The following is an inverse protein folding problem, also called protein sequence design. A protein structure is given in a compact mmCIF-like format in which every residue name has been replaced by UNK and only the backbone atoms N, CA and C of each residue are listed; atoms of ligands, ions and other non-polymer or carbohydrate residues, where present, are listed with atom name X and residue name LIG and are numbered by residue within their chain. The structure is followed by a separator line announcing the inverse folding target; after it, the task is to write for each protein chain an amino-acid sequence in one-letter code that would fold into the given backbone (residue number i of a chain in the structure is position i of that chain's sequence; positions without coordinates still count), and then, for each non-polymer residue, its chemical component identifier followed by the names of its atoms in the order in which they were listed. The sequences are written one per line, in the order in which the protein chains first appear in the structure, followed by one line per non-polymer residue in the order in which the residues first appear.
data_IF_940151715256
#
_entry.id   IF_940151715256
#
_cell.length_a   1.000
_cell.length_b   1.000
_cell.length_c   1.000
_cell.angle_alpha   90.00
_cell.angle_beta   90.00
_cell.angle_gamma   90.00
#
_symmetry.space_group_name_H-M   'P 1'
#
loop_
_entity.id
_entity.type
_entity.pdbx_description
1 polymer ?
#
# COMPACT_ATOMS: atom_id res chain seq x y z
N UNK A 1 -25.92 -22.50 -3.87
CA UNK A 1 -24.41 -21.29 -3.69
C UNK A 1 -25.04 -20.28 -2.88
N UNK A 2 -24.31 -20.17 -1.90
CA UNK A 2 -25.03 -18.97 -1.25
C UNK A 2 -24.06 -17.67 -1.58
N UNK A 3 -25.35 -16.49 -1.18
CA UNK A 3 -25.16 -15.65 -1.75
C UNK A 3 -25.39 -14.26 -0.84
N UNK A 4 -24.36 -13.27 -0.98
CA UNK A 4 -23.71 -11.97 -0.29
C UNK A 4 -23.89 -11.00 -1.24
N UNK A 5 -24.43 -9.96 -0.13
CA UNK A 5 -24.83 -8.71 -0.98
C UNK A 5 -22.83 -8.14 -1.04
N UNK A 6 -22.36 -8.34 -0.21
CA UNK A 6 -20.87 -7.84 -0.54
C UNK A 6 -19.41 -8.62 -0.05
N UNK A 7 -19.27 -9.19 -0.94
CA UNK A 7 -17.59 -10.43 -0.81
C UNK A 7 -16.65 -9.59 -0.53
N UNK A 8 -15.70 -9.39 0.39
CA UNK A 8 -14.47 -8.92 0.87
C UNK A 8 -13.06 -9.82 0.44
N UNK A 9 -12.07 -9.45 -0.24
CA UNK A 9 -11.30 -10.28 -0.35
C UNK A 9 -9.65 -9.65 0.16
N UNK A 10 -9.52 -10.56 1.42
CA UNK A 10 -8.15 -9.91 2.04
C UNK A 10 -8.48 -9.57 3.48
N UNK A 11 -8.29 -10.22 4.68
CA UNK A 11 -8.34 -9.68 6.29
C UNK A 11 -7.48 -8.88 6.71
N UNK A 12 -6.84 -8.02 5.88
CA UNK A 12 -6.19 -7.22 6.41
C UNK A 12 -6.68 -5.56 6.91
N UNK A 13 -5.90 -5.32 7.68
CA UNK A 13 -6.53 -3.93 8.04
C UNK A 13 -8.12 -2.80 7.24
N UNK A 14 -7.52 -3.02 5.20
CA UNK A 14 -8.38 -2.51 4.48
C UNK A 14 -9.58 -2.73 4.81
N UNK A 15 -9.51 -4.72 4.45
CA UNK A 15 -10.74 -5.76 4.49
C UNK A 15 -11.13 -5.58 6.05
N UNK A 16 -10.97 -5.68 6.96
CA UNK A 16 -11.75 -5.55 8.07
C UNK A 16 -12.68 -4.43 8.59
N UNK A 17 -11.52 -3.11 7.99
CA UNK A 17 -12.28 -1.88 7.79
C UNK A 17 -13.70 -1.53 6.95
N UNK A 18 -13.24 -2.78 5.70
CA UNK A 18 -14.75 -2.48 4.95
C UNK A 18 -15.58 -3.85 4.91
N UNK A 19 -15.21 -4.57 5.57
CA UNK A 19 -16.52 -5.65 6.17
C UNK A 19 -17.12 -4.58 7.24
N UNK A 20 -16.55 -4.09 8.13
CA UNK A 20 -16.98 -3.15 9.31
C UNK A 20 -18.60 -2.40 8.52
N UNK A 21 -17.68 -1.27 7.39
CA UNK A 21 -18.39 -0.45 6.93
C UNK A 21 -19.12 -0.97 6.12
N UNK A 22 -19.52 -2.17 5.41
CA UNK A 22 -20.03 -3.04 4.78
C UNK A 22 -21.40 -3.12 6.13
N UNK A 23 -20.95 -3.98 6.95
CA UNK A 23 -22.18 -4.26 8.35
C UNK A 23 -22.89 -3.01 8.37
N UNK A 24 -22.37 -2.37 8.84
CA UNK A 24 -22.91 -0.75 9.57
C UNK A 24 -23.81 -0.27 8.32
N UNK A 25 -23.79 -0.78 7.28
CA UNK A 25 -25.00 -0.76 5.86
C UNK A 25 -26.11 -1.21 5.58
N UNK A 26 -25.84 -2.31 6.48
CA UNK A 26 -26.70 -3.22 6.26
C UNK A 26 -26.84 -4.53 5.54
N UNK A 27 -25.24 -4.74 4.59
CA UNK A 27 -25.40 -5.70 4.07
C UNK A 27 -25.02 -7.28 4.62
N UNK A 28 -25.15 -7.79 3.93
CA UNK A 28 -24.79 -9.80 4.21
C UNK A 28 -23.45 -9.81 3.43
N UNK A 29 -22.79 -9.61 4.64
CA UNK A 29 -21.17 -9.78 4.23
C UNK A 29 -20.28 -11.10 5.25
N UNK A 30 -19.55 -11.30 3.17
CA UNK A 30 -18.28 -12.31 3.77
C UNK A 30 -16.85 -11.95 4.27
N UNK A 31 -16.12 -11.65 4.62
CA UNK A 31 -15.10 -11.40 4.66
C UNK A 31 -13.98 -13.11 4.54
N UNK A 32 -13.10 -12.79 3.22
CA UNK A 32 -12.55 -14.26 2.71
C UNK A 32 -10.81 -13.74 2.81
N UNK A 33 -10.48 -14.74 3.69
CA UNK A 33 -8.80 -14.64 4.48
C UNK A 33 -8.02 -15.89 3.87
N UNK A 34 -6.43 -15.88 3.38
CA UNK A 34 -6.22 -16.74 3.18
C UNK A 34 -5.12 -17.74 4.60
N UNK A 35 -5.00 -16.42 5.24
CA UNK A 35 -4.33 -17.34 6.72
C UNK A 35 -5.49 -17.31 7.60
N UNK A 36 -4.68 -18.30 8.25
CA UNK A 36 -5.13 -19.17 9.52
C UNK A 36 -5.95 -17.51 10.96
N UNK A 37 -5.74 -16.05 10.41
CA UNK A 37 -5.83 -15.21 11.76
C UNK A 37 -5.82 -14.16 10.58
N UNK A 38 -6.68 -13.34 10.89
CA UNK A 38 -7.33 -11.61 10.51
C UNK A 38 -5.88 -10.94 10.96
N UNK A 39 -6.21 -9.44 10.08
CA UNK A 39 -5.16 -8.54 10.66
C UNK A 39 -4.23 -8.14 9.17
N UNK A 40 -3.64 -9.04 8.46
CA UNK A 40 -2.45 -8.87 7.60
C UNK A 40 -1.72 -8.73 8.29
N UNK A 41 -0.94 -8.30 7.56
CA UNK A 41 0.90 -7.48 7.82
C UNK A 41 1.19 -7.21 9.39
N UNK A 42 -0.17 -6.22 9.46
CA UNK A 42 -0.15 -6.05 11.19
C UNK A 42 0.39 -6.70 12.43
N UNK A 43 0.06 -7.81 11.72
CA UNK A 43 0.18 -9.25 13.20
C UNK A 43 1.74 -9.36 13.10
N UNK A 44 2.49 -8.90 12.05
CA UNK A 44 3.60 -8.81 12.64
C UNK A 44 4.72 -7.37 13.18
N UNK A 45 3.50 -6.13 13.08
CA UNK A 45 4.20 -4.39 13.20
C UNK A 45 4.12 -4.77 14.32
N UNK A 46 5.47 -5.00 15.46
CA UNK A 46 5.28 -4.75 16.68
C UNK A 46 5.77 -3.43 17.24
N UNK A 47 5.92 -2.55 16.60
CA UNK A 47 6.38 -1.11 16.59
C UNK A 47 5.01 -0.48 17.21
N UNK A 48 5.32 1.22 17.10
CA UNK A 48 4.39 1.73 17.45
C UNK A 48 3.93 3.07 16.26
N UNK A 49 3.17 3.66 16.81
CA UNK A 49 2.51 4.96 15.65
C UNK A 49 1.27 4.68 14.62
N UNK A 50 0.33 3.69 15.27
CA UNK A 50 -0.72 3.22 14.56
C UNK A 50 -1.76 3.63 15.21
N UNK A 51 -3.18 4.18 14.68
CA UNK A 51 -4.11 4.88 15.03
C UNK A 51 -4.40 5.76 15.72
N UNK A 52 -3.18 7.01 15.66
CA UNK A 52 -3.26 8.46 15.99
C UNK A 52 -4.32 8.99 15.13
N UNK A 53 -4.83 8.49 13.96
CA UNK A 53 -5.90 9.79 13.60
C UNK A 53 -7.65 8.72 13.91
N UNK A 54 -7.36 7.53 13.86
CA UNK A 54 -8.23 6.51 13.87
C UNK A 54 -9.13 6.78 15.50
N UNK A 55 -8.29 6.45 16.28
CA UNK A 55 -8.38 6.09 17.53
C UNK A 55 -8.15 6.95 18.37
N UNK A 56 -7.51 7.99 18.05
CA UNK A 56 -6.32 9.19 18.73
C UNK A 56 -5.67 8.65 19.93
N UNK A 57 -4.86 7.66 19.95
CA UNK A 57 -3.93 6.86 20.50
C UNK A 57 -2.85 6.54 20.05
N UNK A 58 -1.79 5.69 20.09
CA UNK A 58 -0.35 5.33 19.65
C UNK A 58 -0.43 3.94 19.75
N UNK A 59 -0.75 3.21 18.95
CA UNK A 59 -0.76 1.25 19.06
C UNK A 59 0.54 1.13 18.52
N UNK A 60 0.76 0.30 18.84
CA UNK A 60 0.81 -1.17 17.72
C UNK A 60 0.54 -1.96 16.66
N UNK A 61 1.16 -2.42 15.75
CA UNK A 61 0.02 -2.87 14.69
C UNK A 61 -0.49 -4.10 14.83
N UNK A 62 -0.21 -4.73 16.02
CA UNK A 62 -0.80 -5.83 16.29
C UNK A 62 -2.63 -5.02 17.35
N UNK A 63 -1.87 -4.49 18.29
CA UNK A 63 -3.09 -4.03 19.05
C UNK A 63 -4.51 -2.60 18.05
N UNK A 64 -4.03 -2.35 16.78
CA UNK A 64 -4.49 -1.87 16.00
C UNK A 64 -5.40 -3.09 15.41
N UNK A 65 -4.95 -3.81 14.61
CA UNK A 65 -5.46 -5.02 14.50
C UNK A 65 -6.37 -5.66 15.10
N UNK A 66 -6.33 -5.78 16.46
CA UNK A 66 -7.05 -6.50 17.12
C UNK A 66 -8.08 -5.59 17.51
N UNK A 67 -8.63 -4.34 17.83
CA UNK A 67 -9.65 -3.49 17.71
C UNK A 67 -10.04 -3.35 16.58
N UNK A 68 -10.34 -3.74 15.52
CA UNK A 68 -10.43 -3.98 14.01
C UNK A 68 -11.56 -5.24 14.42
N UNK A 69 -10.91 -6.19 14.92
CA UNK A 69 -11.24 -7.51 14.88
C UNK A 69 -12.13 -7.56 15.52
N UNK A 70 -12.46 -7.20 17.36
CA UNK A 70 -13.19 -6.89 18.21
C UNK A 70 -14.41 -5.96 17.39
N UNK A 71 -14.56 -5.35 16.70
CA UNK A 71 -15.75 -4.46 16.18
C UNK A 71 -16.15 -5.29 15.18
N UNK A 72 -15.34 -5.89 14.53
CA UNK A 72 -15.89 -6.73 13.41
C UNK A 72 -16.67 -7.98 14.10
N UNK A 73 -16.41 -9.06 15.01
CA UNK A 73 -17.19 -9.86 16.06
C UNK A 73 -18.55 -9.33 16.48
N UNK A 74 -18.50 -7.75 16.59
CA UNK A 74 -19.62 -7.37 17.51
C UNK A 74 -20.81 -7.10 15.88
N UNK A 75 -19.86 -7.14 14.94
CA UNK A 75 -20.90 -6.75 14.49
C UNK A 75 -21.92 -7.61 13.22
N UNK A 76 -20.87 -8.99 13.76
CA UNK A 76 -21.95 -10.65 12.75
C UNK A 76 -21.79 -10.25 11.11
N UNK A 77 -20.22 -9.81 11.21
CA UNK A 77 -19.72 -10.09 9.75
C UNK A 77 -19.32 -11.96 9.55
N UNK A 78 -19.58 -12.87 8.39
CA UNK A 78 -19.22 -14.26 8.33
C UNK A 78 -17.60 -13.78 7.75
N UNK A 79 -16.89 -14.92 8.37
CA UNK A 79 -15.15 -14.96 7.91
C UNK A 79 -14.98 -16.42 7.31
N UNK A 80 -14.55 -16.10 6.58
CA UNK A 80 -14.00 -17.52 6.10
C UNK A 80 -12.19 -17.14 5.85
N UNK A 81 -11.60 -18.09 6.92
CA UNK A 81 -10.20 -17.85 7.15
C UNK A 81 -9.82 -19.51 6.32
N UNK A 82 -8.30 -19.19 5.94
CA UNK A 82 -7.85 -20.32 5.69
C UNK A 82 -8.66 -20.62 4.48
N UNK A 83 -9.13 -19.67 3.57
CA UNK A 83 -9.93 -19.58 2.47
C UNK A 83 -8.75 -18.45 1.54
N UNK A 84 -8.79 -19.41 0.13
CA UNK A 84 -8.30 -18.19 -1.31
C UNK A 84 -8.94 -17.73 -2.32
N UNK A 85 -9.16 -16.83 -2.58
CA UNK A 85 -9.84 -16.91 -3.80
C UNK A 85 -8.82 -17.34 -4.91
N UNK A 86 -9.76 -18.42 -5.61
CA UNK A 86 -8.70 -18.77 -6.53
C UNK A 86 -9.14 -18.46 -8.17
N UNK A 87 -10.28 -17.93 -8.18
CA UNK A 87 -11.18 -17.62 -9.49
C UNK A 87 -12.49 -16.29 -9.01
N UNK A 88 -12.35 -15.62 -9.97
CA UNK A 88 -13.74 -14.32 -9.69
C UNK A 88 -14.00 -14.49 -11.37
N UNK A 89 -15.44 -14.69 -11.87
CA UNK A 89 -16.14 -14.58 -13.01
C UNK A 89 -17.44 -13.57 -12.71
N UNK A 90 -17.81 -12.56 -13.66
CA UNK A 90 -18.98 -12.17 -13.48
C UNK A 90 -20.03 -13.15 -13.87
N UNK A 91 -21.11 -12.59 -13.50
CA UNK A 91 -22.56 -13.57 -13.34
C UNK A 91 -23.48 -12.90 -13.18
N UNK A 92 -24.29 -12.36 -14.60
CA UNK A 92 -25.35 -11.35 -14.92
C UNK A 92 -24.68 -10.27 -13.83
N UNK A 93 -25.79 -9.46 -13.12
CA UNK A 93 -25.43 -8.31 -12.53
C UNK A 93 -24.44 -8.52 -11.46
N UNK A 94 -23.71 -9.38 -11.15
CA UNK A 94 -23.30 -9.71 -9.74
C UNK A 94 -21.89 -10.45 -10.10
N UNK A 95 -21.54 -11.51 -9.50
CA UNK A 95 -19.94 -12.11 -9.37
C UNK A 95 -20.20 -13.77 -8.82
N UNK A 96 -19.66 -14.30 -9.03
CA UNK A 96 -19.38 -16.06 -8.68
C UNK A 96 -17.64 -16.27 -8.31
N UNK A 97 -17.47 -16.19 -7.03
CA UNK A 97 -16.07 -16.88 -6.41
C UNK A 97 -15.95 -17.96 -6.21
N UNK A 98 -14.52 -18.80 -6.95
CA UNK A 98 -14.49 -19.82 -6.75
C UNK A 98 -13.71 -19.87 -5.47
N UNK A 99 -13.64 -20.64 -3.73
CA UNK A 99 -13.22 -20.51 -2.86
C UNK A 99 -12.48 -21.64 -2.61
N UNK A 100 -10.93 -21.91 -2.21
CA UNK A 100 -10.45 -22.78 -1.73
C UNK A 100 -10.03 -23.20 -0.01
N UNK A 101 -10.72 -23.90 0.49
CA UNK A 101 -10.20 -23.99 1.58
C UNK A 101 -10.16 -25.35 2.05
N UNK A 102 -9.29 -25.69 3.18
CA UNK A 102 -9.81 -27.00 3.62
C UNK A 102 -9.93 -28.15 3.31
N UNK A 103 -11.73 -27.50 3.08
CA UNK A 103 -12.80 -28.57 3.14
C UNK A 103 -13.12 -29.04 1.64
N UNK A 104 -12.28 -27.98 0.47
CA UNK A 104 -11.85 -28.41 -0.70
C UNK A 104 -12.19 -27.31 -1.53
N UNK A 105 -12.71 -27.33 -2.41
CA UNK A 105 -13.87 -25.74 -3.44
C UNK A 105 -15.24 -25.99 -3.23
N UNK A 106 -15.59 -24.17 -2.69
CA UNK A 106 -16.81 -24.25 -2.68
C UNK A 106 -17.04 -22.53 -3.70
N UNK A 107 -18.28 -22.56 -4.30
CA UNK A 107 -18.61 -21.32 -4.73
C UNK A 107 -19.74 -20.76 -3.86
N UNK A 108 -19.26 -19.36 -3.94
CA UNK A 108 -20.28 -17.97 -3.30
C UNK A 108 -20.99 -17.18 -4.52
N UNK A 109 -21.78 -16.42 -4.43
CA UNK A 109 -22.38 -15.44 -5.40
C UNK A 109 -22.40 -13.72 -4.47
N UNK A 110 -21.72 -13.23 -5.23
CA UNK A 110 -21.72 -11.77 -4.52
C UNK A 110 -22.31 -10.97 -5.33
N UNK A 111 -23.38 -9.52 -5.13
CA UNK A 111 -23.30 -8.58 -5.82
C UNK A 111 -22.62 -7.64 -5.85
N UNK A 112 -21.77 -7.34 -5.13
CA UNK A 112 -20.23 -6.45 -5.11
C UNK A 112 -18.98 -7.06 -4.39
N UNK A 113 -18.16 -6.53 -4.46
CA UNK A 113 -16.58 -6.93 -4.34
C UNK A 113 -16.17 -5.92 -4.13
N UNK A 114 -15.18 -6.23 -2.80
CA UNK A 114 -14.50 -5.37 -2.09
C UNK A 114 -12.59 -6.33 -2.02
N UNK A 115 -11.89 -5.05 -3.36
CA UNK A 115 -10.57 -6.59 -3.41
C UNK A 115 -9.66 -5.10 -2.03
N UNK A 116 -9.22 -6.12 -1.02
CA UNK A 116 -7.73 -5.42 0.10
C UNK A 116 -7.15 -6.33 -0.13
N UNK A 117 -6.54 -7.07 -1.06
CA UNK A 117 -5.67 -7.57 -1.44
C UNK A 117 -4.16 -7.61 -0.75
N UNK A 118 -4.04 -5.51 -0.59
CA UNK A 118 -3.21 -5.22 -0.51
C UNK A 118 -1.51 -5.39 -1.45
N UNK A 119 -0.64 -5.63 -0.51
CA UNK A 119 0.77 -5.53 -1.82
C UNK A 119 1.51 -6.39 -1.33
N UNK A 120 2.49 -6.46 -2.15
CA UNK A 120 3.96 -7.59 -2.17
C UNK A 120 5.40 -6.57 -2.05
N UNK A 121 6.13 -7.35 -1.78
CA UNK A 121 7.58 -6.71 -1.65
C UNK A 121 8.16 -6.84 -3.11
N UNK A 122 8.82 -6.16 -3.79
CA UNK A 122 9.79 -6.13 -4.46
C UNK A 122 11.38 -7.64 -3.96
N UNK A 123 11.38 -8.31 -5.18
CA UNK A 123 12.42 -9.40 -4.88
C UNK A 123 13.51 -8.85 -5.42
N UNK A 124 14.69 -9.52 -5.00
CA UNK A 124 16.33 -9.16 -5.56
C UNK A 124 16.21 -9.29 -7.31
N UNK A 125 15.27 -10.40 -7.74
CA UNK A 125 15.49 -9.75 -9.68
C UNK A 125 14.79 -8.58 -9.94
N UNK A 126 13.72 -8.51 -9.57
CA UNK A 126 12.95 -7.30 -9.53
C UNK A 126 13.94 -5.93 -9.65
N UNK A 127 14.65 -6.14 -8.76
CA UNK A 127 15.64 -5.34 -8.78
C UNK A 127 16.98 -5.06 -9.48
N UNK A 128 17.16 -6.12 -10.24
CA UNK A 128 18.38 -6.28 -11.36
C UNK A 128 19.71 -7.22 -10.49
N UNK A 129 19.51 -7.62 -8.95
CA UNK A 129 20.32 -8.33 -8.03
C UNK A 129 20.84 -9.86 -8.87
N UNK A 130 22.24 -9.57 -9.49
CA UNK A 130 22.79 -11.16 -9.66
C UNK A 130 23.17 -11.98 -9.14
N UNK A 131 23.79 -12.98 -9.41
CA UNK A 131 24.73 -13.98 -8.94
C UNK A 131 23.94 -15.17 -8.34
N UNK A 132 24.22 -15.86 -7.31
CA UNK A 132 23.75 -17.18 -7.08
C UNK A 132 22.41 -16.89 -6.41
N UNK A 133 21.75 -18.08 -5.65
CA UNK A 133 20.27 -18.19 -4.92
C UNK A 133 20.63 -18.96 -4.02
N UNK A 134 21.77 -18.38 -2.59
CA UNK A 134 22.39 -18.95 -1.35
C UNK A 134 20.49 -18.44 -0.44
N UNK A 135 20.10 -18.90 0.58
CA UNK A 135 19.69 -18.62 1.97
C UNK A 135 20.06 -17.20 2.20
N UNK A 136 19.09 -16.46 3.33
CA UNK A 136 19.90 -15.47 3.26
C UNK A 136 19.25 -13.75 2.50
N UNK A 137 19.10 -14.24 1.37
CA UNK A 137 18.24 -12.92 0.62
C UNK A 137 17.10 -12.73 0.91
N UNK A 138 16.61 -12.34 2.19
CA UNK A 138 15.46 -11.72 2.21
C UNK A 138 14.40 -10.19 1.96
N UNK A 139 13.15 -10.39 1.80
CA UNK A 139 12.64 -8.95 2.05
C UNK A 139 12.24 -8.59 3.87
N UNK A 140 12.26 -7.45 3.63
CA UNK A 140 12.30 -6.36 5.35
C UNK A 140 10.76 -7.17 5.64
N UNK A 141 10.19 -7.41 5.27
CA UNK A 141 8.59 -7.98 6.23
C UNK A 141 8.89 -9.34 6.14
N UNK A 142 9.40 -10.28 5.14
CA UNK A 142 9.99 -11.65 5.69
C UNK A 142 10.91 -11.77 6.85
N UNK A 143 11.68 -10.69 6.81
CA UNK A 143 12.89 -10.88 8.27
C UNK A 143 12.18 -10.89 9.30
N UNK A 144 10.77 -9.52 9.47
CA UNK A 144 10.15 -9.02 10.81
C UNK A 144 9.29 -10.17 10.59
N UNK A 145 8.79 -11.06 10.02
CA UNK A 145 7.90 -12.22 10.20
C UNK A 145 8.97 -13.56 11.37
N UNK A 146 9.88 -13.70 10.70
CA UNK A 146 11.06 -14.47 11.40
C UNK A 146 11.09 -13.73 12.75
N UNK A 147 11.55 -12.45 13.45
CA UNK A 147 11.76 -11.71 14.17
C UNK A 147 10.67 -11.86 14.91
N UNK A 148 9.73 -11.31 14.20
CA UNK A 148 8.28 -10.80 15.46
C UNK A 148 7.23 -11.88 15.46
N UNK A 149 7.29 -13.20 14.88
CA UNK A 149 6.32 -14.00 14.77
C UNK A 149 7.30 -15.34 15.03
N UNK A 150 8.30 -15.36 14.36
CA UNK A 150 8.56 -16.92 14.91
C UNK A 150 9.78 -16.71 16.06
N UNK A 151 10.81 -15.70 16.77
CA UNK A 151 11.53 -15.51 17.43
C UNK A 151 12.86 -16.36 17.07
N UNK A 152 12.93 -16.35 15.70
CA UNK A 152 13.94 -16.52 14.86
C UNK A 152 15.22 -15.41 13.86
N UNK A 153 16.11 -15.65 14.57
CA UNK A 153 17.41 -14.80 13.83
C UNK A 153 17.42 -15.17 12.42
N UNK A 154 16.94 -14.32 11.76
CA UNK A 154 17.49 -14.56 10.24
C UNK A 154 19.00 -14.26 9.61
N UNK A 155 19.62 -13.26 10.41
CA UNK A 155 20.70 -12.79 10.19
C UNK A 155 21.75 -12.53 11.47
N UNK A 156 22.97 -12.73 11.58
CA UNK A 156 23.94 -12.71 12.25
C UNK A 156 24.53 -11.16 11.88
N UNK A 157 25.24 -10.83 10.57
CA UNK A 157 25.60 -9.95 10.22
C UNK A 157 24.95 -9.56 8.58
N UNK A 158 24.60 -8.34 8.68
CA UNK A 158 23.61 -8.17 7.35
C UNK A 158 23.51 -6.71 7.09
N UNK A 159 23.52 -6.68 5.60
CA UNK A 159 23.50 -5.67 4.91
C UNK A 159 21.53 -5.27 4.44
N UNK A 160 20.93 -4.13 4.50
CA UNK A 160 19.91 -3.72 4.35
C UNK A 160 20.23 -2.73 2.80
N UNK A 161 18.94 -3.07 2.12
CA UNK A 161 18.72 -2.34 0.69
C UNK A 161 17.39 -1.66 0.70
N UNK A 162 17.76 -0.27 0.82
CA UNK A 162 16.72 0.60 0.48
C UNK A 162 16.49 1.45 2.08
N UNK A 163 16.27 2.37 2.09
CA UNK A 163 16.33 3.51 2.89
C UNK A 163 14.68 3.94 3.12
N UNK A 164 13.72 2.83 2.75
CA UNK A 164 12.46 3.50 3.18
C UNK A 164 11.90 3.28 4.53
N UNK A 165 11.00 3.37 5.03
CA UNK A 165 10.19 3.05 6.65
C UNK A 165 11.12 1.65 7.70
N UNK A 166 10.19 0.73 6.49
CA UNK A 166 10.65 -0.83 7.02
C UNK A 166 11.80 -1.36 6.73
N UNK A 167 12.50 -0.75 6.40
CA UNK A 167 14.02 -0.95 6.31
C UNK A 167 14.80 -0.63 7.20
N UNK A 168 14.23 1.07 7.48
CA UNK A 168 14.68 1.60 9.14
C UNK A 168 14.55 0.85 10.28
N UNK A 169 13.66 0.44 9.91
CA UNK A 169 12.60 0.03 11.44
C UNK A 169 13.31 -1.36 11.50
N UNK A 170 13.43 -1.94 10.45
CA UNK A 170 14.65 -3.22 10.72
C UNK A 170 15.65 -3.44 11.00
N UNK A 171 16.27 -2.37 10.47
CA UNK A 171 17.98 -1.61 11.04
C UNK A 171 17.97 -1.33 12.34
N UNK A 172 17.30 -0.81 13.03
CA UNK A 172 16.88 -0.83 14.37
C UNK A 172 16.98 -2.24 15.09
N UNK A 173 15.68 -3.01 14.73
CA UNK A 173 15.20 -4.50 14.93
C UNK A 173 16.19 -5.28 15.09
N UNK A 174 16.71 -5.55 14.29
CA UNK A 174 18.02 -6.39 13.87
C UNK A 174 19.04 -6.35 15.13
N UNK A 175 19.13 -4.97 14.87
CA UNK A 175 20.83 -4.58 15.88
C UNK A 175 19.85 -4.99 17.45
N UNK A 176 18.91 -4.46 17.70
CA UNK A 176 18.25 -4.82 19.01
C UNK A 176 18.56 -6.43 19.60
N UNK A 177 18.08 -6.93 18.58
CA UNK A 177 18.18 -8.53 18.79
C UNK A 177 19.78 -8.64 18.54
N UNK A 178 20.61 -8.26 18.02
CA UNK A 178 21.98 -8.44 18.46
C UNK A 178 22.69 -9.01 17.24
N UNK A 179 22.28 -9.13 16.01
CA UNK A 179 22.78 -8.71 14.62
C UNK A 179 23.20 -7.69 14.23
N UNK A 180 25.05 -7.88 13.36
CA UNK A 180 25.40 -6.20 13.02
C UNK A 180 24.97 -6.20 11.79
N UNK A 181 24.38 -4.86 11.85
CA UNK A 181 23.88 -4.49 10.56
C UNK A 181 25.53 -3.70 9.71
N UNK A 182 25.76 -3.64 8.92
CA UNK A 182 26.79 -3.53 8.30
C UNK A 182 26.57 -1.81 7.72
N UNK A 183 25.28 -1.26 7.55
CA UNK A 183 24.92 -0.28 6.82
C UNK A 183 23.78 -0.58 6.38
N UNK A 184 22.74 0.59 5.83
CA UNK A 184 21.43 0.42 4.94
C UNK A 184 21.89 1.69 3.80
N UNK A 185 21.45 0.54 2.49
CA UNK A 185 21.96 1.51 0.86
C UNK A 185 20.87 1.83 0.46
N UNK A 186 21.12 2.94 -0.42
CA UNK A 186 20.16 3.68 -1.03
C UNK A 186 20.33 4.22 -2.69
N UNK A 187 19.89 3.71 -3.10
CA UNK A 187 19.86 4.32 -4.69
C UNK A 187 19.56 5.26 -4.78
N UNK A 188 18.53 6.38 -4.30
CA UNK A 188 18.76 7.68 -4.42
C UNK A 188 20.20 8.63 -3.76
N UNK A 189 19.70 9.64 -3.84
CA UNK A 189 20.90 10.61 -3.37
C UNK A 189 20.85 11.32 -2.52
N UNK A 190 18.96 11.02 -1.85
CA UNK A 190 18.90 11.06 -0.74
C UNK A 190 17.79 9.73 0.05
N UNK A 191 17.88 9.76 1.26
CA UNK A 191 16.71 8.70 1.80
C UNK A 191 15.20 8.89 1.56
N UNK A 192 14.77 7.55 1.97
CA UNK A 192 13.36 7.42 1.45
C UNK A 192 12.59 7.38 2.20
N UNK A 193 12.82 7.25 3.56
CA UNK A 193 12.01 6.86 4.90
C UNK A 193 12.00 8.45 5.74
N UNK A 194 10.99 8.53 6.95
CA UNK A 194 11.07 9.46 7.43
C UNK A 194 11.92 10.02 8.29
N UNK A 195 12.56 11.37 8.15
CA UNK A 195 13.52 12.33 9.03
C UNK A 195 13.35 11.40 10.45
N UNK A 196 12.19 11.30 11.25
CA UNK A 196 12.25 10.66 12.33
C UNK A 196 12.90 9.43 12.17
N UNK A 197 12.45 8.19 11.60
CA UNK A 197 12.85 7.13 11.42
C UNK A 197 15.05 6.92 11.33
N UNK A 198 15.04 7.84 10.40
CA UNK A 198 16.34 7.86 10.34
C UNK A 198 17.11 8.19 11.86
N UNK A 199 16.83 9.70 12.04
CA UNK A 199 17.28 9.28 13.36
C UNK A 199 17.31 8.41 14.48
N UNK A 200 16.10 8.13 14.39
CA UNK A 200 16.28 7.15 15.52
C UNK A 200 15.64 5.61 15.39
N UNK A 201 16.55 5.11 14.29
CA UNK A 201 16.74 3.45 14.01
C UNK A 201 17.88 4.17 13.08
N UNK A 202 18.46 4.70 12.83
CA UNK A 202 20.39 4.55 12.29
C UNK A 202 21.02 5.27 13.33
N UNK A 203 21.01 6.70 13.35
CA UNK A 203 21.93 7.63 14.31
C UNK A 203 22.10 7.32 15.56
N UNK A 204 20.88 7.07 16.41
CA UNK A 204 20.69 6.21 17.63
C UNK A 204 21.96 5.03 17.73
N UNK A 205 21.86 4.34 16.84
CA UNK A 205 22.56 2.82 17.25
C UNK A 205 24.05 3.13 16.12
N UNK A 206 24.29 4.37 15.50
CA UNK A 206 25.43 4.00 14.80
C UNK A 206 25.27 3.83 13.39
N UNK A 207 24.60 3.20 12.94
CA UNK A 207 23.80 2.47 11.54
C UNK A 207 24.22 3.34 10.48
N UNK A 208 25.57 3.38 9.31
CA UNK A 208 26.10 4.17 8.41
C UNK A 208 24.81 4.08 7.10
N UNK A 209 24.60 4.82 6.68
CA UNK A 209 23.41 5.57 5.79
C UNK A 209 24.22 5.76 4.17
N UNK A 210 24.60 4.91 3.62
CA UNK A 210 25.22 4.86 1.84
C UNK A 210 23.84 5.52 0.88
N UNK A 211 23.96 6.95 0.70
CA UNK A 211 23.04 7.18 -0.36
C UNK A 211 23.81 7.17 -1.86
N UNK A 212 22.96 7.09 -2.99
CA UNK A 212 23.61 6.42 -4.36
C UNK A 212 24.59 5.21 -4.39
N UNK A 213 23.76 4.33 -3.79
CA UNK A 213 24.39 2.98 -3.57
C UNK A 213 23.36 2.23 -4.06
N UNK A 214 23.70 0.77 -4.90
CA UNK A 214 23.02 -0.25 -4.82
C UNK A 214 23.76 -1.25 -4.56
N UNK A 215 22.74 -2.78 -4.22
CA UNK A 215 23.67 -3.97 -4.55
C UNK A 215 23.40 -4.22 -6.27
N UNK A 216 24.50 -4.63 -6.59
CA UNK A 216 24.66 -5.44 -8.03
C UNK A 216 25.04 -7.20 -7.87
N UNK A 217 25.14 -7.86 -7.19
CA UNK A 217 25.42 -8.86 -6.90
C UNK A 217 25.37 -9.96 -5.70
N UNK A 218 24.71 -10.66 -5.92
CA UNK A 218 25.09 -12.17 -4.47
C UNK A 218 25.90 -12.82 -4.56
N UNK A 219 26.27 -13.72 -3.69
CA UNK A 219 27.61 -14.48 -3.94
C UNK A 219 27.28 -15.53 -2.92
N UNK A 220 26.97 -16.59 -2.73
CA UNK A 220 26.91 -17.85 -1.97
C UNK A 220 27.16 -19.31 -2.37
N UNK A 221 26.81 -20.30 -1.53
CA UNK A 221 26.34 -21.68 -1.75
C UNK A 221 24.84 -21.83 -0.94
N UNK A 222 25.27 -22.55 -0.22
CA UNK A 222 23.97 -22.68 1.03
C UNK A 222 23.39 -21.60 1.66
N UNK A 223 24.41 -20.52 2.33
CA UNK A 223 24.08 -19.45 2.82
C UNK A 223 24.68 -18.14 2.20
N UNK A 224 24.05 -16.81 1.93
CA UNK A 224 24.98 -15.77 1.38
C UNK A 224 25.99 -15.75 2.39
N UNK A 225 27.00 -15.24 1.62
CA UNK A 225 28.52 -15.25 2.16
C UNK A 225 29.35 -14.21 1.77
N UNK A 226 28.73 -13.04 0.82
CA UNK A 226 29.28 -12.12 0.22
C UNK A 226 27.79 -11.25 -0.71
N UNK A 227 27.80 -9.88 -0.82
CA UNK A 227 27.57 -8.64 -1.49
C UNK A 227 28.45 -7.54 -2.48
N UNK A 228 27.57 -7.79 -3.71
CA UNK A 228 28.57 -6.83 -3.93
C UNK A 228 27.99 -5.40 -4.62
N UNK A 229 28.15 -4.45 -3.68
CA UNK A 229 27.71 -2.90 -4.11
C UNK A 229 28.43 -2.25 -4.46
N UNK A 230 28.02 -1.20 -5.65
CA UNK A 230 28.33 -0.31 -6.17
C UNK A 230 28.12 1.26 -6.22
N UNK A 231 28.55 2.38 -6.50
CA UNK A 231 27.98 3.74 -6.33
C UNK A 231 26.88 3.67 -8.21
N UNK A 232 25.97 4.53 -7.84
CA UNK A 232 25.02 4.72 -8.74
C UNK A 232 24.95 6.24 -9.51
N UNK A 233 24.58 6.73 -11.00
CA UNK A 233 24.62 7.63 -11.90
C UNK A 233 23.43 7.95 -11.05
N UNK A 234 22.73 9.44 -11.60
CA UNK A 234 21.82 10.22 -11.93
C UNK A 234 20.33 9.07 -12.68
N UNK A 235 20.55 8.42 -13.08
CA UNK A 235 19.69 7.17 -13.61
C UNK A 235 19.73 6.35 -12.63
N UNK A 236 20.06 6.12 -11.76
CA UNK A 236 20.04 5.22 -10.62
C UNK A 236 21.08 3.80 -11.43
N UNK A 237 21.66 4.31 -12.24
CA UNK A 237 22.26 2.46 -12.84
C UNK A 237 23.97 2.70 -12.48
N UNK A 238 24.36 1.40 -11.91
CA UNK A 238 25.97 1.22 -11.17
C UNK A 238 27.12 1.77 -12.43
N UNK A 239 27.42 1.93 -11.37
CA UNK A 239 29.29 2.92 -12.10
C UNK A 239 30.38 2.01 -12.26
N UNK A 240 30.60 1.67 -12.95
CA UNK A 240 31.39 0.54 -13.36
C UNK A 240 33.09 0.80 -13.10
N UNK A 241 33.32 -0.34 -12.16
CA UNK A 241 34.55 0.42 -11.32
C UNK A 241 34.59 0.55 -10.04
N UNK A 242 33.43 0.73 -9.19
CA UNK A 242 32.88 1.52 -7.68
C UNK A 242 32.60 0.19 -7.22
N UNK A 243 32.56 -1.02 -7.84
CA UNK A 243 32.40 -2.13 -7.21
C UNK A 243 33.19 -2.33 -5.82
N UNK A 244 32.64 -2.78 -4.81
CA UNK A 244 32.92 -3.10 -3.55
C UNK A 244 32.17 -4.83 -3.06
N UNK A 245 33.33 -5.65 -2.53
CA UNK A 245 32.21 -6.98 -1.87
C UNK A 245 32.67 -6.44 -0.43
N UNK A 246 31.65 -6.87 -0.11
CA UNK A 246 31.01 -7.03 1.94
C UNK A 246 30.61 -8.21 2.33
N UNK A 247 31.24 -9.19 3.23
CA UNK A 247 30.88 -10.18 3.76
C UNK A 247 29.95 -10.18 4.66
N UNK A 248 29.04 -10.67 4.28
CA UNK A 248 27.36 -10.96 4.94
C UNK A 248 26.89 -12.23 5.10
N UNK A 249 26.04 -12.57 6.00
CA UNK A 249 25.33 -13.84 5.62
C UNK A 249 23.40 -13.47 5.39
N UNK A 250 23.38 -12.30 5.32
CA UNK A 250 21.94 -11.79 5.04
C UNK A 250 22.05 -10.22 4.29
N UNK A 251 21.34 -10.19 3.04
CA UNK A 251 20.74 -9.42 2.70
C UNK A 251 19.20 -8.75 2.76
N UNK A 252 18.78 -7.61 3.39
CA UNK A 252 17.41 -7.38 3.78
C UNK A 252 17.29 -6.39 2.52
N UNK A 253 16.28 -6.85 1.99
CA UNK A 253 15.24 -5.91 0.88
C UNK A 253 14.06 -5.28 1.24
N UNK A 254 14.20 -3.83 1.17
CA UNK A 254 13.28 -2.87 1.74
C UNK A 254 13.17 -2.15 0.17
N UNK A 255 12.62 -2.44 -0.84
CA UNK A 255 13.02 -1.61 -1.85
C UNK A 255 11.78 -1.62 -2.71
N UNK A 256 10.88 -1.06 -2.15
CA UNK A 256 9.18 -0.81 -2.37
C UNK A 256 8.18 -1.94 -2.89
N UNK A 257 7.06 -1.75 -2.89
CA UNK A 257 6.20 -2.63 -2.71
C UNK A 257 5.36 -2.38 -4.20
N UNK A 258 4.40 -3.99 -3.82
CA UNK A 258 3.82 -3.38 -5.55
C UNK A 258 2.24 -4.40 -4.76
N UNK A 259 1.30 -3.31 -4.96
CA UNK A 259 -0.12 -3.79 -5.00
C UNK A 259 -0.82 -5.07 -5.88
N UNK A 260 -1.31 -6.15 -5.05
CA UNK A 260 -1.61 -7.15 -5.38
C UNK A 260 -2.77 -7.23 -6.08
N UNK A 261 -2.77 -7.29 -7.65
CA UNK A 261 -3.99 -7.18 -8.52
C UNK A 261 -4.20 -7.83 -9.40
N UNK A 262 -3.84 -9.13 -9.43
CA UNK A 262 -4.34 -10.38 -10.08
C UNK A 262 -5.72 -10.64 -10.38
N UNK A 263 -6.50 -10.18 -9.46
CA UNK A 263 -8.02 -10.52 -9.06
C UNK A 263 -8.73 -9.84 -10.14
N UNK A 264 -8.40 -8.07 -9.82
CA UNK A 264 -8.99 -7.29 -10.34
C UNK A 264 -8.03 -7.38 -12.02
N UNK A 265 -7.04 -8.13 -12.16
CA UNK A 265 -6.76 -7.59 -13.95
C UNK A 265 -7.47 -8.71 -14.65
N UNK A 266 -7.73 -10.17 -13.66
CA UNK A 266 -8.62 -11.46 -14.22
C UNK A 266 -9.97 -11.06 -14.58
N UNK A 267 -10.62 -9.59 -13.60
CA UNK A 267 -11.82 -9.24 -14.23
C UNK A 267 -11.58 -7.84 -15.29
N UNK A 268 -10.60 -8.07 -16.04
CA UNK A 268 -10.69 -6.40 -16.63
C UNK A 268 -10.59 -5.40 -15.98
N UNK A 269 -10.16 -5.71 -14.73
CA UNK A 269 -9.97 -3.70 -14.55
C UNK A 269 -8.74 -2.97 -14.57
N UNK A 270 -8.78 -1.72 -15.48
CA UNK A 270 -7.68 -1.09 -15.46
C UNK A 270 -6.73 -0.37 -14.49
N UNK A 271 -5.69 -0.67 -14.68
CA UNK A 271 -4.64 -0.31 -13.52
C UNK A 271 -3.85 0.98 -13.67
N UNK A 272 -4.15 2.04 -12.84
CA UNK A 272 -2.71 3.12 -13.34
C UNK A 272 -2.22 3.11 -13.42
N UNK A 273 -1.26 3.60 -14.14
CA UNK A 273 0.25 2.90 -14.39
C UNK A 273 1.67 4.15 -13.49
N UNK A 274 1.08 4.55 -13.02
CA UNK A 274 1.84 5.24 -11.62
C UNK A 274 1.78 4.49 -10.57
N UNK A 275 0.49 4.18 -10.00
CA UNK A 275 0.46 3.43 -8.74
C UNK A 275 0.59 1.96 -8.96
N UNK A 276 -0.02 1.22 -9.77
CA UNK A 276 0.62 0.08 -10.08
C UNK A 276 -1.53 -0.08 -9.48
N UNK A 277 -2.35 0.48 -9.01
CA UNK A 277 -3.52 -0.55 -8.12
C UNK A 277 -4.66 0.49 -9.21
N UNK A 278 -6.13 -0.51 -8.99
CA UNK A 278 -6.96 -0.09 -10.40
C UNK A 278 -6.81 1.27 -10.19
N UNK A 279 -7.67 1.90 -11.50
CA UNK A 279 -8.48 3.14 -11.50
C UNK A 279 -10.16 3.20 -10.88
N UNK A 280 -9.92 4.40 -9.80
CA UNK A 280 -11.51 4.04 -9.44
C UNK A 280 -11.73 5.65 -8.78
N UNK A 281 -13.14 5.67 -8.68
CA UNK A 281 -13.96 7.21 -8.46
C UNK A 281 -14.11 7.13 -6.83
N UNK A 282 -14.57 8.44 -6.33
CA UNK A 282 -14.50 8.86 -5.54
C UNK A 282 -15.65 7.94 -4.41
N UNK A 283 -15.98 6.88 -5.03
CA UNK A 283 -16.34 5.74 -3.72
C UNK A 283 -15.48 4.31 -3.68
N UNK A 284 -14.42 4.39 -4.27
CA UNK A 284 -13.51 3.51 -4.61
C UNK A 284 -14.09 2.08 -5.21
N UNK A 285 -15.15 2.70 -6.31
CA UNK A 285 -15.65 1.84 -6.97
C UNK A 285 -14.49 1.94 -8.52
N UNK A 286 -14.23 0.73 -8.91
CA UNK A 286 -12.95 0.70 -10.04
C UNK A 286 -14.31 0.70 -11.38
N UNK A 287 -13.41 0.40 -12.94
CA UNK A 287 -13.92 1.18 -14.30
C UNK A 287 -15.13 -0.13 -14.33
N UNK A 288 -15.09 -1.44 -13.44
CA UNK A 288 -15.31 -2.40 -13.52
C UNK A 288 -16.78 -2.45 -12.75
N UNK A 289 -17.88 -1.77 -13.09
CA UNK A 289 -19.21 -1.84 -12.56
C UNK A 289 -19.31 -2.94 -11.13
N UNK A 290 -19.29 -2.73 -9.91
CA UNK A 290 -19.67 -3.36 -8.70
C UNK A 290 -18.48 -3.98 -7.95
N UNK A 291 -17.04 -3.69 -8.98
CA UNK A 291 -15.81 -4.18 -8.11
C UNK A 291 -15.55 -2.77 -7.73
N UNK A 292 -14.96 -2.67 -6.24
CA UNK A 292 -14.26 -1.78 -5.98
C UNK A 292 -13.07 -2.07 -4.70
N UNK A 293 -11.91 -1.30 -4.43
CA UNK A 293 -10.58 -1.60 -4.25
C UNK A 293 -10.41 -0.44 -3.22
N UNK A 294 -9.39 -1.09 -1.84
CA UNK A 294 -9.24 -0.09 -1.35
C UNK A 294 -7.58 -0.85 -0.13
N UNK A 295 -7.17 0.26 0.56
CA UNK A 295 -5.87 0.23 1.08
C UNK A 295 -4.81 -0.20 0.05
N UNK A 296 -3.70 -0.89 0.43
CA UNK A 296 -2.44 -0.60 -0.68
C UNK A 296 -2.52 -1.77 -1.84
N UNK A 297 -4.15 -2.56 -1.73
CA UNK A 297 -3.96 -2.38 -3.33
C UNK A 297 -4.25 -1.32 -4.13
N UNK A 298 -4.68 -0.46 -3.87
CA UNK A 298 -5.56 0.75 -4.62
C UNK A 298 -3.88 1.89 -4.60
N UNK A 299 -2.92 1.88 -3.85
CA UNK A 299 -1.75 2.73 -3.75
C UNK A 299 -1.18 2.40 -2.40
N UNK A 300 0.05 2.48 -2.73
CA UNK A 300 0.70 2.32 -1.27
C UNK A 300 0.57 2.98 -0.52
N UNK A 301 0.05 3.39 0.81
CA UNK A 301 -0.50 4.08 1.81
C UNK A 301 0.81 4.25 2.78
N UNK A 302 0.90 5.63 3.56
CA UNK A 302 2.12 5.70 4.95
C UNK A 302 1.55 5.34 5.98
N UNK A 303 0.05 5.58 6.11
CA UNK A 303 -0.63 5.40 7.33
C UNK A 303 -1.66 4.64 7.51
N UNK A 304 -1.48 3.24 8.12
CA UNK A 304 -2.81 2.24 8.40
C UNK A 304 -4.24 3.25 8.58
N UNK A 305 -4.16 4.25 9.10
CA UNK A 305 -5.69 4.77 9.43
C UNK A 305 -6.08 5.15 8.14
N UNK A 306 -5.35 5.15 7.34
CA UNK A 306 -5.87 5.94 5.84
C UNK A 306 -5.99 4.63 4.97
N UNK A 307 -5.51 3.42 5.37
CA UNK A 307 -5.87 2.22 4.48
C UNK A 307 -7.47 1.46 5.37
N UNK A 308 -7.50 2.15 6.35
CA UNK A 308 -8.87 1.57 7.36
C UNK A 308 -10.04 2.64 6.66
N UNK A 309 -9.46 3.90 6.67
CA UNK A 309 -10.30 5.19 6.20
C UNK A 309 -10.97 4.44 4.89
N UNK A 310 -10.36 4.65 4.06
CA UNK A 310 -10.45 3.97 2.50
C UNK A 310 -11.19 2.75 2.36
N UNK A 311 -11.00 1.35 3.24
CA UNK A 311 -11.65 0.54 3.75
C UNK A 311 -13.42 0.55 3.94
N UNK A 312 -13.15 1.26 5.19
CA UNK A 312 -15.14 1.90 5.72
C UNK A 312 -15.48 2.30 4.16
N UNK A 313 -14.75 3.41 3.60
CA UNK A 313 -15.80 3.96 2.74
C UNK A 313 -16.12 2.88 1.35
N UNK A 314 -14.92 2.17 1.19
CA UNK A 314 -15.69 1.16 0.15
C UNK A 314 -16.13 0.39 0.34
N UNK A 315 -16.23 -0.42 1.62
CA UNK A 315 -17.10 -1.20 1.92
C UNK A 315 -19.01 -0.50 2.18
N UNK A 316 -18.91 0.98 2.36
CA UNK A 316 -19.97 0.99 2.50
C UNK A 316 -20.59 1.81 1.56
N UNK A 317 -19.73 1.91 0.34
CA UNK A 317 -19.98 1.83 -0.92
C UNK A 317 -20.36 0.40 -1.32
N UNK A 318 -20.18 -0.15 -1.62
CA UNK A 318 -20.20 -1.58 -1.94
C UNK A 318 -21.25 -2.17 -1.42
N UNK A 319 -21.89 -1.94 -0.67
CA UNK A 319 -23.09 -1.98 0.51
C UNK A 319 -24.25 -1.71 -0.12
N UNK A 320 -24.12 -0.61 -0.87
CA UNK A 320 -25.30 0.44 -1.45
C UNK A 320 -25.18 0.48 -2.79
N UNK A 321 -24.46 -0.56 -3.49
CA UNK A 321 -24.06 -0.66 -4.97
C UNK A 321 -25.18 -1.14 -5.69
N UNK A 322 -25.89 -0.67 -6.45
CA UNK A 322 -27.10 -0.96 -7.32
C UNK A 322 -26.26 -0.41 -8.92
N UNK A 323 -26.38 -1.15 -9.90
CA UNK A 323 -26.22 -1.50 -11.34
C UNK A 323 -26.69 -0.19 -11.63
N UNK A 324 -26.12 0.58 -12.07
CA UNK A 324 -26.32 1.92 -12.62
C UNK A 324 -25.53 2.30 -13.76
N UNK A 325 -25.85 2.94 -14.84
CA UNK A 325 -24.96 3.92 -15.61
C UNK A 325 -24.34 4.77 -14.81
N UNK A 326 -23.03 4.94 -14.86
CA UNK A 326 -22.01 6.08 -14.14
C UNK A 326 -21.93 7.22 -15.55
N UNK A 327 -21.80 8.75 -15.43
CA UNK A 327 -21.04 9.35 -15.77
C UNK A 327 -19.91 9.76 -14.75
N UNK A 328 -18.38 9.39 -15.59
CA UNK A 328 -16.99 9.73 -15.48
C UNK A 328 -16.62 11.37 -15.85
N UNK A 329 -15.94 11.83 -14.61
CA UNK A 329 -15.46 13.07 -14.83
C UNK A 329 -14.22 12.59 -14.53
N UNK A 330 -13.11 12.98 -15.66
CA UNK A 330 -11.76 12.54 -15.43
C UNK A 330 -11.01 13.55 -14.40
N UNK A 331 -10.09 12.82 -13.32
CA UNK A 331 -9.08 13.35 -12.91
C UNK A 331 -7.45 13.28 -13.29
N UNK A 332 -7.41 14.14 -13.84
CA UNK A 332 -5.79 14.57 -14.23
C UNK A 332 -4.80 15.83 -13.19
N UNK A 333 -3.50 15.53 -13.54
CA UNK A 333 -2.35 16.29 -12.66
C UNK A 333 -1.61 16.60 -13.50
N UNK A 334 -1.03 17.63 -13.22
CA UNK A 334 0.69 18.30 -14.03
C UNK A 334 1.60 17.26 -13.62
N UNK A 335 3.07 18.05 -14.03
CA UNK A 335 4.07 17.11 -14.21
C UNK A 335 4.88 17.00 -12.85
N UNK A 336 3.83 17.74 -12.02
CA UNK A 336 4.47 17.48 -10.71
C UNK A 336 4.28 16.81 -9.63
N UNK A 337 3.13 15.68 -9.99
CA UNK A 337 2.25 15.24 -9.31
C UNK A 337 2.83 13.72 -9.67
N UNK A 338 3.53 12.68 -9.36
CA UNK A 338 3.87 11.09 -8.98
C UNK A 338 2.07 10.36 -9.02
N UNK A 339 1.61 11.22 -9.36
CA UNK A 339 0.08 10.36 -9.16
C UNK A 339 -0.87 10.91 -8.08
N UNK A 340 -2.12 10.94 -8.60
CA UNK A 340 -3.49 11.67 -8.28
C UNK A 340 -4.40 10.27 -7.98
N UNK A 341 -4.98 9.93 -6.84
CA UNK A 341 -6.35 9.03 -6.07
C UNK A 341 -7.20 9.76 -5.48
N UNK A 342 -8.47 9.37 -5.76
CA UNK A 342 -8.85 8.87 -7.21
C UNK A 342 -8.78 9.50 -8.66
N UNK A 343 -8.71 8.84 -9.64
CA UNK A 343 -8.56 9.10 -11.35
C UNK A 343 -9.81 9.64 -11.73
N UNK A 344 -10.96 9.56 -11.15
CA UNK A 344 -12.18 9.53 -11.54
C UNK A 344 -12.99 10.25 -10.82
N UNK A 345 -14.09 10.46 -10.89
CA UNK A 345 -15.68 11.17 -10.39
C UNK A 345 -16.87 10.40 -11.21
N UNK A 346 -17.51 10.21 -10.25
CA UNK A 346 -18.86 9.64 -10.61
C UNK A 346 -20.12 10.66 -10.24
N UNK A 347 -20.19 11.37 -11.68
CA UNK A 347 -21.22 12.56 -11.29
C UNK A 347 -22.49 12.56 -11.24
N UNK A 348 -22.97 10.73 -11.41
CA UNK A 348 -24.64 10.52 -11.34
C UNK A 348 -24.52 10.42 -9.69
N UNK A 349 -23.40 9.99 -8.90
CA UNK A 349 -23.83 10.23 -7.26
C UNK A 349 -23.63 11.88 -6.72
N UNK A 350 -24.60 12.02 -5.55
CA UNK A 350 -24.54 13.49 -5.56
C UNK A 350 -22.73 13.71 -4.66
N UNK A 351 -22.51 14.57 -5.53
CA UNK A 351 -21.47 15.43 -5.17
C UNK A 351 -21.18 16.17 -3.61
N UNK A 352 -19.94 15.30 -3.27
CA UNK A 352 -19.86 15.88 -1.51
C UNK A 352 -18.74 16.20 -1.16
N UNK A 353 -18.19 15.87 -0.15
CA UNK A 353 -16.16 15.97 0.71
C UNK A 353 -15.87 14.92 -0.10
N UNK A 354 -14.84 14.89 -1.08
CA UNK A 354 -13.91 14.21 -1.74
C UNK A 354 -12.96 14.13 -1.15
N UNK A 355 -11.97 12.95 -0.80
CA UNK A 355 -10.68 13.03 -0.64
C UNK A 355 -9.50 12.92 -1.63
N UNK A 356 -8.90 13.25 -1.83
CA UNK A 356 -7.73 12.83 -2.55
C UNK A 356 -6.52 12.63 -2.23
N UNK A 357 -5.75 11.86 -2.49
CA UNK A 357 -4.31 11.32 -2.33
C UNK A 357 -3.47 11.95 -3.32
N UNK A 358 -1.84 12.49 -2.87
CA UNK A 358 -0.97 12.20 -4.06
C UNK A 358 0.47 12.34 -3.64
N UNK A 359 1.21 12.15 -4.31
CA UNK A 359 2.83 12.44 -4.20
C UNK A 359 3.11 13.32 -5.02
N UNK A 360 4.36 13.99 -4.52
CA UNK A 360 5.11 15.29 -5.56
C UNK A 360 6.19 14.45 -6.33
N UNK A 361 6.50 14.49 -7.18
CA UNK A 361 6.94 13.75 -8.19
C UNK A 361 8.60 13.87 -7.85
N UNK A 362 8.93 15.47 -7.11
CA UNK A 362 9.90 15.82 -6.95
C UNK A 362 9.68 16.70 -5.31
N UNK A 363 10.92 17.08 -4.60
CA UNK A 363 10.99 17.54 -3.51
C UNK A 363 11.18 18.92 -3.77
N UNK A 364 9.77 19.38 -3.02
CA UNK A 364 9.63 21.15 -3.48
C UNK A 364 9.57 21.84 -2.05
N UNK A 365 9.60 23.01 -1.96
CA UNK A 365 9.73 23.91 -0.94
C UNK A 365 8.29 24.27 -0.24
N UNK A 366 7.92 25.45 -0.83
CA UNK A 366 6.75 26.10 -0.31
C UNK A 366 5.32 26.49 -1.45
N UNK A 367 5.00 25.26 -1.62
CA UNK A 367 4.32 25.02 -3.14
C UNK A 367 2.36 25.60 -2.51
N UNK A 368 2.09 25.97 -3.84
CA UNK A 368 0.69 25.93 -3.77
C UNK A 368 0.06 24.80 -4.59
N UNK A 369 -0.72 23.66 -3.96
CA UNK A 369 -2.04 23.19 -4.97
C UNK A 369 -3.25 23.56 -5.16
N UNK A 370 -3.51 23.89 -6.73
CA UNK A 370 -4.56 24.15 -6.96
C UNK A 370 -5.36 22.93 -7.55
N UNK A 371 -6.75 23.03 -7.43
CA UNK A 371 -7.82 21.94 -8.57
C UNK A 371 -8.80 22.81 -8.96
N UNK A 372 -8.93 22.61 -10.16
CA UNK A 372 -9.69 23.45 -11.63
C UNK A 372 -10.78 22.12 -12.20
N UNK A 373 -11.44 22.62 -11.85
CA UNK A 373 -12.93 21.65 -12.43
C UNK A 373 -13.11 22.50 -13.80
N UNK A 374 -12.31 22.60 -15.41
CA UNK A 374 -12.86 22.80 -16.51
C UNK A 374 -12.27 23.62 -16.57
N UNK A 375 -11.15 24.47 -16.14
CA UNK A 375 -10.20 25.30 -15.77
C UNK A 375 -10.65 25.96 -14.91
N UNK A 376 -11.51 26.24 -14.01
CA UNK A 376 -12.07 27.16 -13.13
C UNK A 376 -11.41 26.67 -11.46
N UNK A 377 -10.75 27.53 -11.09
CA UNK A 377 -10.53 26.99 -9.70
C UNK A 377 -11.76 26.81 -8.78
N UNK A 378 -11.30 25.54 -8.03
CA UNK A 378 -12.15 25.07 -6.99
C UNK A 378 -12.18 25.35 -5.59
N UNK A 379 -10.50 24.77 -5.23
CA UNK A 379 -9.65 24.87 -3.96
C UNK A 379 -8.33 25.28 -4.29
N UNK A 380 -7.46 25.76 -3.49
CA UNK A 380 -6.38 25.69 -3.22
C UNK A 380 -5.64 25.43 -1.83
N UNK A 381 -4.49 24.80 -1.63
CA UNK A 381 -3.99 24.38 -0.38
C UNK A 381 -2.29 24.71 -0.58
N UNK A 382 -1.70 25.40 0.40
CA UNK A 382 -0.41 25.74 0.50
C UNK A 382 0.29 24.74 1.56
N UNK A 383 1.27 24.19 0.84
CA UNK A 383 2.24 23.35 2.06
C UNK A 383 3.45 24.11 2.27
N UNK A 384 4.05 23.94 3.04
CA UNK A 384 5.56 24.30 3.64
C UNK A 384 7.08 23.62 2.52
N UNK A 385 6.22 22.12 2.28
CA UNK A 385 7.24 21.30 2.08
C UNK A 385 6.52 19.70 1.51
N UNK A 386 6.92 19.99 0.53
CA UNK A 386 6.47 18.67 -0.20
C UNK A 386 7.60 17.46 -0.47
N UNK A 387 7.10 16.30 -0.45
CA UNK A 387 8.76 14.90 -0.47
C UNK A 387 8.18 14.12 -1.46
N UNK A 388 8.75 13.67 -1.91
CA UNK A 388 8.12 12.36 -2.45
C UNK A 388 7.86 10.69 -2.01
N UNK A 389 8.23 10.79 -0.58
CA UNK A 389 8.04 9.76 0.45
C UNK A 389 7.02 10.21 1.00
N UNK A 390 6.51 10.82 1.26
CA UNK A 390 5.30 11.30 2.13
C UNK A 390 4.18 11.57 1.16
N UNK A 391 3.07 11.14 1.84
CA UNK A 391 1.49 10.88 0.85
C UNK A 391 0.97 12.09 1.43
N UNK A 392 0.45 13.35 0.54
CA UNK A 392 -0.43 13.97 0.93
C UNK A 392 -1.69 13.99 0.34
N UNK A 393 -2.74 14.32 1.38
CA UNK A 393 -4.20 14.15 1.76
C UNK A 393 -4.40 15.87 1.52
N UNK A 394 -5.80 15.78 0.71
CA UNK A 394 -6.29 17.06 0.21
C UNK A 394 -8.21 16.68 0.34
N UNK A 395 -8.60 17.32 1.08
CA UNK A 395 -10.28 17.21 1.41
C UNK A 395 -10.89 18.41 0.66
N UNK A 396 -11.73 17.88 -0.81
CA UNK A 396 -12.08 19.21 -1.52
C UNK A 396 -13.99 18.47 -1.50
N UNK A 397 -14.67 20.04 -1.61
CA UNK A 397 -15.90 19.84 -1.40
C UNK A 397 -15.90 20.32 -2.70
N UNK A 398 -17.19 19.00 -3.41
CA UNK A 398 -17.36 18.73 -4.97
C UNK A 398 -18.69 19.28 -5.24
N UNK A 399 -19.83 19.51 -3.73
CA UNK A 399 -21.20 19.92 -3.99
C UNK A 399 -20.97 21.26 -5.21
N UNK A 400 -20.33 22.19 -5.76
CA UNK A 400 -20.68 22.97 -5.90
C UNK A 400 -20.27 23.45 -7.22
N UNK A 401 -19.36 22.12 -7.40
CA UNK A 401 -18.64 22.10 -8.99
C UNK A 401 -19.13 22.15 -10.02
N UNK A 402 -20.53 21.74 -10.09
CA UNK A 402 -21.21 21.73 -11.13
C UNK A 402 -21.04 20.71 -12.34
N UNK A 403 -20.14 19.23 -12.09
CA UNK A 403 -19.76 18.50 -12.93
C UNK A 403 -20.55 17.96 -13.52
N UNK A 404 -20.30 17.08 -15.04
CA UNK A 404 -20.56 16.43 -15.79
C UNK A 404 -19.71 15.45 -16.44
N UNK A 405 -20.50 14.08 -16.61
CA UNK A 405 -20.16 13.39 -17.79
C UNK A 405 -19.19 13.81 -18.97
N UNK A 406 -17.64 13.91 -18.38
CA UNK A 406 -16.56 14.37 -19.55
C UNK A 406 -15.81 15.68 -19.32
N UNK A 407 -16.44 16.18 -17.30
CA UNK A 407 -15.66 17.31 -16.97
C UNK A 407 -14.29 17.00 -16.74
N UNK A 408 -13.40 17.87 -16.61
CA UNK A 408 -12.05 17.63 -16.24
C UNK A 408 -11.59 18.43 -15.23
N UNK A 409 -11.12 17.52 -13.87
CA UNK A 409 -10.36 18.21 -12.58
C UNK A 409 -9.16 17.80 -12.77
N UNK A 410 -8.47 19.02 -12.81
CA UNK A 410 -6.83 19.27 -13.36
C UNK A 410 -6.13 19.47 -11.61
N UNK A 411 -5.33 19.00 -11.20
CA UNK A 411 -4.22 19.39 -9.82
C UNK A 411 -3.35 19.93 -10.62
N UNK A 412 -2.79 21.09 -10.31
CA UNK A 412 -2.08 21.91 -10.75
C UNK A 412 -1.18 22.10 -9.41
N UNK A 413 0.64 21.94 -9.52
CA UNK A 413 1.33 22.52 -8.48
C UNK A 413 2.27 23.77 -9.03
N UNK A 414 2.24 25.18 -8.14
CA UNK A 414 2.89 25.97 -8.21
C UNK A 414 3.78 26.63 -7.02
N UNK A 415 4.64 27.34 -7.33
CA UNK A 415 5.62 27.51 -6.44
C UNK A 415 4.84 29.11 -5.85
N UNK A 416 5.00 28.57 -4.36
CA UNK A 416 4.23 29.86 -3.76
C UNK A 416 5.00 30.97 -3.47
N UNK A 417 4.55 32.25 -3.63
CA UNK A 417 5.09 33.22 -3.24
C UNK A 417 5.62 33.19 -1.63
N UNK A 418 6.68 33.64 -1.05
CA UNK A 418 7.43 33.68 0.01
C UNK A 418 6.61 34.62 1.12
#
# INVERSE_FOLDING_TARGET
MERYDVVIVGGGPAGLAAALGARRAGAKTLLVEREARLGGILKQCIHDGFGLLRFGERLSGCEYAHRYIEMLRGCGAQTALLTFVSRIEKSGEGFVLTLVGREGLRKVEARALVLSTGCRERTARQVSIHGTRPAGVLTAGTAQHYINRMGEMPARRCMILGSGDIGLIMARRLTLEGAQVLGVYEAKPTPSGLSRNISQCLEDFGIPLYTSHTVTRVSGKERLERVTVAEVDARMRPIPGTEQELECDSLILSVGLIPENELAEALGVPLDARTKGPLCDQSYMTLVPGVFVCGNALHVNDLVDYVSESGEAAGAAAARYVPAACGLAEVSADGGFGYVVPQRIDTTKPAGKTTFFFRPLAERGKTRVRMLADGRELCKKTYMQLKPPEMERMVVDLSGAGLHAGSRLTFVMEEADT
#
